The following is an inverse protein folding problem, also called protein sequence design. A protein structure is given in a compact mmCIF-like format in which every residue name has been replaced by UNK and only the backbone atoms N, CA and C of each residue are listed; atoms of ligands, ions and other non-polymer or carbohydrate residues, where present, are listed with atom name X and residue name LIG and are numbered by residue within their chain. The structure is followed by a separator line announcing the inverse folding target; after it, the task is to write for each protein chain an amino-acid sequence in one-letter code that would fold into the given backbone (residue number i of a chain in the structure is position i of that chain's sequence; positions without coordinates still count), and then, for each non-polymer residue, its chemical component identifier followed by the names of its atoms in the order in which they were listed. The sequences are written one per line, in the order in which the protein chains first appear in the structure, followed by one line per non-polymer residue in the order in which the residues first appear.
data_IF_341559271807
#
_entry.id   IF_341559271807
#
_cell.length_a   1.000
_cell.length_b   1.000
_cell.length_c   1.000
_cell.angle_alpha   90.00
_cell.angle_beta   90.00
_cell.angle_gamma   90.00
#
_symmetry.space_group_name_H-M   'P 1'
#
loop_
_entity.id
_entity.type
_entity.pdbx_description
1 polymer ?
#
# COMPACT_ATOMS: atom_id res chain seq x y z
N UNK A 1 16.56 -7.27 5.61
CA UNK A 1 15.19 -7.28 6.36
C UNK A 1 15.40 -5.90 7.41
N UNK A 2 14.05 -5.00 7.03
CA UNK A 2 14.62 -3.64 8.23
C UNK A 2 14.30 -4.29 9.63
N UNK A 3 15.26 -3.98 10.14
CA UNK A 3 15.15 -4.98 12.16
C UNK A 3 14.12 -4.18 13.06
N UNK A 4 13.77 -3.19 12.20
CA UNK A 4 12.28 -2.53 13.45
C UNK A 4 11.44 -3.12 13.02
N UNK A 5 10.23 -2.91 14.45
CA UNK A 5 8.49 -3.17 14.15
C UNK A 5 8.15 -1.79 14.04
N UNK A 6 6.92 -1.69 13.48
CA UNK A 6 6.59 -0.24 13.17
C UNK A 6 5.78 0.19 14.30
N UNK A 7 5.91 -0.56 15.91
CA UNK A 7 5.64 0.40 17.15
C UNK A 7 6.76 0.62 17.67
N UNK A 8 8.29 0.53 17.43
CA UNK A 8 9.39 0.69 17.42
C UNK A 8 9.51 2.21 16.51
N UNK A 9 8.92 2.32 15.13
CA UNK A 9 9.36 3.41 14.75
C UNK A 9 8.12 4.65 15.14
N UNK A 10 6.77 4.21 16.06
CA UNK A 10 5.86 5.44 16.59
C UNK A 10 6.87 5.68 17.69
N UNK A 11 6.81 4.89 18.57
CA UNK A 11 7.94 5.34 19.68
C UNK A 11 9.21 6.31 19.45
N UNK A 12 9.81 6.10 18.28
CA UNK A 12 10.86 7.01 17.65
C UNK A 12 10.78 8.49 17.08
N UNK A 13 9.11 8.38 16.27
CA UNK A 13 9.01 9.62 15.93
C UNK A 13 6.99 9.55 16.21
N UNK A 14 7.07 10.96 17.16
CA UNK A 14 5.61 10.75 17.78
C UNK A 14 4.80 11.47 16.75
N UNK A 15 5.16 12.65 16.03
CA UNK A 15 4.52 13.31 15.00
C UNK A 15 4.60 12.29 13.60
N UNK A 16 5.02 10.80 13.43
CA UNK A 16 4.49 10.06 12.30
C UNK A 16 2.86 9.93 12.45
N UNK A 17 2.28 9.56 11.61
CA UNK A 17 0.65 9.30 11.04
C UNK A 17 0.42 7.68 10.89
N UNK A 18 -0.46 7.05 11.55
CA UNK A 18 -0.99 5.52 11.65
C UNK A 18 -2.33 5.61 10.54
N UNK A 19 -2.21 4.50 10.05
CA UNK A 19 -3.30 4.27 8.79
C UNK A 19 -4.51 3.42 10.81
N UNK A 20 -5.80 4.11 10.83
CA UNK A 20 -6.97 4.07 11.57
C UNK A 20 -7.59 2.48 10.97
N UNK A 21 -7.32 2.23 9.46
CA UNK A 21 -8.25 1.01 8.81
C UNK A 21 -6.93 0.11 8.92
N UNK A 22 -7.90 -0.75 9.05
CA UNK A 22 -7.28 -2.54 8.82
C UNK A 22 -7.05 -3.21 7.63
N UNK A 23 -6.20 -3.39 7.45
CA UNK A 23 -5.89 -4.35 5.71
C UNK A 23 -5.80 -5.09 6.35
N UNK A 24 -6.08 -6.19 5.30
CA UNK A 24 -5.83 -7.72 5.16
C UNK A 24 -4.93 -8.46 4.35
N UNK A 25 -3.38 -8.75 4.87
CA UNK A 25 -2.51 -9.48 4.22
C UNK A 25 -3.23 -10.65 3.20
N UNK A 26 -2.60 -10.20 1.95
CA UNK A 26 -2.95 -10.91 0.92
C UNK A 26 -1.42 -11.25 0.01
N UNK A 27 -0.05 -10.73 0.26
CA UNK A 27 1.17 -11.19 -0.16
C UNK A 27 1.79 -12.17 1.13
N UNK A 28 2.55 -13.02 0.26
CA UNK A 28 3.59 -13.78 1.06
C UNK A 28 4.30 -12.63 2.13
N UNK A 29 4.94 -11.86 1.71
CA UNK A 29 5.63 -11.06 2.70
C UNK A 29 5.11 -9.93 3.75
N UNK A 30 4.82 -10.83 4.80
CA UNK A 30 3.77 -9.70 6.15
C UNK A 30 4.62 -8.61 6.51
N UNK A 31 6.11 -8.18 6.19
CA UNK A 31 6.40 -6.88 6.52
C UNK A 31 7.10 -6.23 4.99
N UNK A 32 7.02 -4.76 4.75
CA UNK A 32 7.39 -4.67 4.06
C UNK A 32 7.82 -2.69 4.10
N UNK A 33 8.31 -1.82 3.13
CA UNK A 33 8.97 -0.38 4.07
C UNK A 33 9.66 -0.10 2.68
N UNK A 34 9.14 1.35 1.99
CA UNK A 34 9.58 1.96 1.49
C UNK A 34 8.95 3.04 0.94
N UNK A 35 9.29 4.23 -0.01
CA UNK A 35 9.03 5.18 -0.78
C UNK A 35 7.63 4.52 -0.90
N UNK A 36 6.48 5.66 -0.34
CA UNK A 36 5.05 5.70 -0.65
C UNK A 36 4.86 6.07 -2.21
N UNK A 37 4.24 5.42 -3.06
CA UNK A 37 3.14 5.92 -4.38
C UNK A 37 2.03 5.88 -4.44
N UNK A 38 1.19 6.70 -4.35
CA UNK A 38 -0.35 7.19 -4.33
C UNK A 38 -0.98 6.97 -6.00
N UNK A 39 -1.58 5.78 -6.16
CA UNK A 39 -2.71 5.76 -7.49
C UNK A 39 -4.20 6.45 -7.11
N UNK A 40 -4.26 7.34 -7.60
CA UNK A 40 -5.84 7.36 -7.07
C UNK A 40 -6.69 6.86 -8.48
N UNK A 41 -7.76 6.14 -8.58
CA UNK A 41 -8.79 5.08 -9.61
C UNK A 41 -9.90 5.05 -9.25
N UNK A 42 -10.40 4.71 -10.02
CA UNK A 42 -12.11 4.58 -9.83
C UNK A 42 -12.84 3.58 -10.91
N UNK A 43 -12.90 2.48 -10.55
CA UNK A 43 -13.47 1.31 -11.24
C UNK A 43 -12.66 1.14 -12.43
N UNK A 44 -11.12 1.52 -12.28
CA UNK A 44 -10.43 0.85 -13.11
C UNK A 44 -8.95 0.65 -12.50
N UNK A 45 -8.20 -0.39 -12.81
CA UNK A 45 -6.93 -1.02 -12.45
C UNK A 45 -5.81 -1.01 -13.75
N UNK A 46 -6.38 -0.10 -14.56
CA UNK A 46 -5.15 -0.16 -15.96
C UNK A 46 -3.84 0.97 -15.39
N UNK A 47 -4.35 1.83 -14.66
CA UNK A 47 -2.94 2.84 -14.06
C UNK A 47 -2.10 1.59 -12.56
N UNK A 48 -2.87 1.03 -12.56
CA UNK A 48 -1.88 0.13 -11.23
C UNK A 48 -0.82 -0.67 -11.84
N UNK A 49 -1.98 -1.45 -13.44
CA UNK A 49 -0.82 -2.25 -13.83
C UNK A 49 0.22 -1.43 -14.43
N UNK A 50 0.19 -0.49 -15.04
CA UNK A 50 1.12 0.47 -15.45
C UNK A 50 2.17 1.30 -14.62
N UNK A 51 1.88 1.03 -13.62
CA UNK A 51 2.82 1.53 -12.70
C UNK A 51 3.63 0.17 -11.84
N UNK A 52 3.47 -0.76 -11.72
CA UNK A 52 3.87 -2.08 -11.31
C UNK A 52 4.91 -2.63 -12.42
N UNK A 53 4.42 -2.20 -13.82
CA UNK A 53 5.07 -2.54 -15.16
C UNK A 53 6.59 -1.67 -14.81
N UNK A 54 6.77 -0.19 -14.07
CA UNK A 54 8.17 0.34 -14.18
C UNK A 54 8.63 -0.69 -12.94
N UNK A 55 10.07 -0.28 -13.24
CA UNK A 55 11.25 -0.37 -12.29
C UNK A 55 10.54 0.08 -10.71
N UNK A 56 10.26 -1.22 -9.73
CA UNK A 56 9.88 -0.66 -8.67
C UNK A 56 10.33 0.54 -7.67
N UNK A 57 12.10 -0.25 -7.42
CA UNK A 57 13.01 0.54 -6.85
C UNK A 57 12.66 0.40 -5.42
N UNK A 58 12.13 -0.64 -4.79
CA UNK A 58 11.55 -0.58 -3.49
C UNK A 58 10.22 0.37 -2.79
N UNK A 59 9.55 0.97 -3.95
CA UNK A 59 8.42 1.32 -3.90
C UNK A 59 7.17 0.72 -3.12
N UNK A 60 6.40 1.29 -2.19
CA UNK A 60 5.11 0.70 -2.09
C UNK A 60 3.80 1.43 -2.74
N UNK A 61 3.08 0.86 -3.50
CA UNK A 61 1.84 1.12 -4.00
C UNK A 61 0.98 1.19 -3.24
N UNK A 62 0.33 2.28 -2.77
CA UNK A 62 -1.01 2.49 -2.32
C UNK A 62 -2.21 3.44 -3.49
N UNK A 63 -3.46 2.06 -2.88
CA UNK A 63 -4.18 3.18 -4.05
C UNK A 63 -5.87 3.23 -3.27
N UNK A 64 -6.08 4.58 -3.92
CA UNK A 64 -7.64 5.10 -2.78
C UNK A 64 -8.40 4.53 -3.88
N UNK A 65 -9.26 3.43 -3.76
CA UNK A 65 -10.23 2.93 -4.43
C UNK A 65 -11.55 4.00 -3.22
N UNK A 66 -12.16 4.68 -4.53
CA UNK A 66 -13.42 5.71 -4.55
C UNK A 66 -14.43 4.91 -4.14
N UNK A 67 -14.76 4.82 -3.04
CA UNK A 67 -16.44 3.81 -2.35
C UNK A 67 -17.04 3.27 -3.86
N UNK A 68 -16.59 2.68 -3.94
CA UNK A 68 -17.65 1.13 -4.64
C UNK A 68 -16.91 0.08 -3.95
N UNK A 69 -17.95 -0.99 -3.44
CA UNK A 69 -17.65 -2.07 -2.78
C UNK A 69 -16.39 -3.06 -3.70
N UNK A 70 -15.31 -2.85 -3.10
CA UNK A 70 -14.45 -3.59 -3.71
C UNK A 70 -14.34 -4.98 -4.53
N UNK A 71 -15.67 -5.59 -4.41
CA UNK A 71 -15.98 -6.77 -4.66
C UNK A 71 -16.59 -7.18 -5.83
N UNK A 72 -16.44 -5.80 -7.02
CA UNK A 72 -17.03 -5.96 -8.09
C UNK A 72 -15.59 -5.83 -9.03
N UNK A 73 -14.38 -5.60 -8.58
CA UNK A 73 -13.57 -4.96 -9.41
C UNK A 73 -12.23 -5.34 -8.34
N UNK A 74 -11.71 -6.37 -8.97
CA UNK A 74 -9.97 -6.74 -8.31
C UNK A 74 -9.01 -5.77 -8.97
N UNK A 75 -8.09 -4.96 -8.26
CA UNK A 75 -7.45 -4.23 -8.92
C UNK A 75 -6.57 -4.86 -9.22
N UNK A 76 -5.97 -6.27 -8.24
CA UNK A 76 -4.63 -6.38 -8.37
C UNK A 76 -5.06 -7.90 -8.30
N UNK A 77 -4.54 -9.07 -9.55
CA UNK A 77 -5.14 -10.55 -9.53
C UNK A 77 -4.00 -11.28 -10.41
#
# INVERSE_FOLDING_TARGET
MSNFATPDLSDAHPDARHLEFQLRLFGQRERFAGPVSTIACHADNSRVAEAVAEPGAGRVYSWMAAAISADHCSVIG
#
